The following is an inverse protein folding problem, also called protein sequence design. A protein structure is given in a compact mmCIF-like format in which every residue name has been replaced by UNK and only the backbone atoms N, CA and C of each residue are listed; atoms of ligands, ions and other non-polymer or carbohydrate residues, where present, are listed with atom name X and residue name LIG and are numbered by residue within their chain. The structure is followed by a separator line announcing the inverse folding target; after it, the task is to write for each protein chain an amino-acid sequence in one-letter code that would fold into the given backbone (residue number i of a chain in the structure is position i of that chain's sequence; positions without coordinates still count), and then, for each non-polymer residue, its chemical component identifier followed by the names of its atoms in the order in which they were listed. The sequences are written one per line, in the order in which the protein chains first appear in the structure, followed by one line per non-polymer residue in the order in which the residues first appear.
data_IF_894444760869
#
_entry.id   IF_894444760869
#
_cell.length_a   1.000
_cell.length_b   1.000
_cell.length_c   1.000
_cell.angle_alpha   90.00
_cell.angle_beta   90.00
_cell.angle_gamma   90.00
#
_symmetry.space_group_name_H-M   'P 1'
#
loop_
_entity.id
_entity.type
_entity.pdbx_description
1 polymer ?
#
# COMPACT_ATOMS: atom_id res chain seq x y z
N UNK A 1 20.49 23.93 -14.27
CA UNK A 1 20.13 23.28 -13.13
C UNK A 1 19.13 22.71 -13.15
N UNK A 2 20.02 21.62 -11.86
CA UNK A 2 19.08 20.48 -11.98
C UNK A 2 17.66 20.51 -11.38
N UNK A 3 16.50 19.57 -12.11
CA UNK A 3 15.35 19.75 -11.46
C UNK A 3 15.59 18.93 -10.35
N UNK A 4 14.25 19.36 -9.47
CA UNK A 4 13.97 18.36 -8.15
C UNK A 4 14.07 16.95 -8.51
N UNK A 5 14.59 16.01 -7.86
CA UNK A 5 14.22 14.58 -7.97
C UNK A 5 12.81 14.57 -8.40
N UNK A 6 12.16 14.04 -8.95
CA UNK A 6 10.21 13.54 -9.05
C UNK A 6 10.38 12.25 -8.02
N UNK A 7 9.29 12.83 -7.45
CA UNK A 7 9.16 12.18 -5.73
C UNK A 7 7.39 11.60 -5.96
N UNK A 8 7.14 10.28 -5.69
CA UNK A 8 5.71 9.90 -6.08
C UNK A 8 5.05 9.15 -4.93
N UNK A 9 5.89 9.56 -3.49
CA UNK A 9 5.47 9.45 -2.15
C UNK A 9 4.07 9.44 -2.02
N UNK A 10 3.13 8.57 -1.25
CA UNK A 10 1.52 9.44 -1.40
C UNK A 10 0.84 9.51 -2.68
N UNK A 11 1.61 8.62 -3.53
CA UNK A 11 0.94 8.16 -4.68
C UNK A 11 0.49 6.96 -5.05
N UNK A 12 -0.62 6.38 -5.43
CA UNK A 12 -0.43 4.88 -6.29
C UNK A 12 -0.03 4.38 -7.66
N UNK A 13 0.90 3.72 -7.39
CA UNK A 13 1.39 3.22 -9.25
C UNK A 13 0.20 2.32 -9.43
N UNK A 14 -0.31 2.25 -10.57
CA UNK A 14 -0.98 1.46 -11.06
C UNK A 14 -0.34 0.46 -12.62
N UNK A 15 -0.27 -0.75 -12.01
CA UNK A 15 0.67 -1.43 -12.92
C UNK A 15 -0.46 -0.95 -14.33
N UNK A 16 0.66 -1.40 -15.82
CA UNK A 16 -0.10 -1.24 -16.96
C UNK A 16 -0.17 -2.66 -17.15
N UNK A 17 -1.31 -2.46 -18.16
CA UNK A 17 -1.41 -3.60 -18.88
C UNK A 17 -0.40 -4.19 -19.46
N UNK A 18 0.66 -3.56 -20.28
CA UNK A 18 1.65 -4.39 -20.89
C UNK A 18 2.87 -4.48 -19.71
N UNK A 19 2.89 -4.68 -18.45
CA UNK A 19 3.18 -5.30 -17.36
C UNK A 19 3.06 -6.86 -17.37
N UNK A 20 3.93 -7.45 -17.88
CA UNK A 20 3.51 -9.16 -17.36
C UNK A 20 4.20 -9.78 -16.36
N UNK A 21 4.69 -9.22 -15.92
CA UNK A 21 5.19 -9.60 -14.66
C UNK A 21 4.83 -10.31 -14.07
N UNK A 22 4.45 -11.49 -13.45
CA UNK A 22 4.14 -12.84 -12.82
C UNK A 22 3.60 -11.91 -11.32
N UNK A 23 4.46 -11.01 -10.72
CA UNK A 23 4.35 -10.31 -9.57
C UNK A 23 3.08 -9.39 -9.39
N UNK A 24 3.51 -8.48 -10.23
CA UNK A 24 2.96 -6.87 -10.09
C UNK A 24 1.99 -6.98 -11.54
N UNK A 25 1.66 -7.58 -11.83
CA UNK A 25 0.50 -7.47 -13.30
C UNK A 25 -0.61 -7.08 -12.55
N UNK A 26 -1.70 -6.71 -13.05
CA UNK A 26 -2.25 -5.84 -12.38
C UNK A 26 -2.79 -5.27 -11.09
N UNK A 27 -1.65 -4.83 -10.24
CA UNK A 27 -1.61 -4.60 -9.05
C UNK A 27 -1.91 -2.67 -8.73
N UNK A 28 -2.04 -2.88 -8.13
CA UNK A 28 -1.87 -1.07 -7.82
C UNK A 28 -1.21 -1.31 -6.61
N UNK A 29 -0.07 0.09 -6.24
CA UNK A 29 0.71 -0.21 -4.92
C UNK A 29 0.75 0.93 -4.59
N UNK A 30 0.51 0.91 -3.11
CA UNK A 30 0.76 2.37 -2.62
C UNK A 30 2.15 2.83 -2.25
N UNK A 31 3.08 4.09 -2.47
CA UNK A 31 4.24 4.36 -2.41
C UNK A 31 4.12 5.41 -1.34
N UNK A 32 4.86 4.30 -0.06
CA UNK A 32 5.25 4.47 0.78
C UNK A 32 6.24 5.85 1.21
N UNK A 33 7.10 5.37 -0.16
CA UNK A 33 8.36 6.39 0.70
C UNK A 33 9.29 6.38 -0.94
N UNK A 34 9.50 7.23 -1.33
CA UNK A 34 10.40 7.35 -2.81
C UNK A 34 11.49 8.94 -2.60
N UNK A 35 12.55 8.22 -2.87
CA UNK A 35 13.58 8.67 -2.65
C UNK A 35 14.95 8.57 -3.77
N UNK A 36 15.76 9.49 -3.85
CA UNK A 36 17.33 8.91 -4.68
C UNK A 36 17.77 7.61 -4.39
N UNK A 37 17.60 7.21 -3.37
CA UNK A 37 17.72 6.02 -2.63
C UNK A 37 17.12 4.68 -3.46
N UNK A 38 16.37 5.15 -3.57
CA UNK A 38 15.14 3.70 -3.86
C UNK A 38 13.79 4.14 -3.54
N UNK A 39 12.94 3.15 -3.79
CA UNK A 39 11.24 3.58 -3.51
C UNK A 39 11.13 2.06 -2.74
N UNK A 40 9.81 2.59 -1.69
CA UNK A 40 8.91 1.33 -1.04
C UNK A 40 7.55 1.21 -1.07
N UNK A 41 7.01 0.61 -1.58
CA UNK A 41 5.55 0.54 -1.29
C UNK A 41 4.78 -1.01 -0.89
N UNK A 42 3.77 -0.92 -1.02
CA UNK A 42 2.77 -1.26 -0.81
C UNK A 42 1.84 -2.06 -1.73
N UNK A 43 1.51 -3.27 -2.01
CA UNK A 43 0.46 -3.49 -3.18
C UNK A 43 -0.95 -3.51 -1.93
N UNK A 44 -1.76 -3.43 -2.60
CA UNK A 44 -3.04 -2.99 -2.16
C UNK A 44 -4.58 -3.88 -2.33
N UNK A 45 -4.35 -4.53 -3.41
CA UNK A 45 -5.22 -5.53 -4.14
C UNK A 45 -5.36 -6.29 -4.36
N UNK A 46 -4.38 -7.14 -3.37
CA UNK A 46 -4.04 -8.71 -3.97
C UNK A 46 -3.93 -9.24 -2.60
N UNK A 47 -5.23 -9.74 -2.22
CA UNK A 47 -5.47 -10.34 -0.86
C UNK A 47 -4.61 -11.86 -0.75
N UNK A 48 -4.15 -12.44 0.50
CA UNK A 48 -3.90 -14.06 0.74
C UNK A 48 -5.15 -14.70 1.39
N UNK A 49 -4.31 -16.15 1.48
CA UNK A 49 -5.68 -16.97 1.83
C UNK A 49 -5.33 -16.88 3.65
N UNK A 50 -5.02 -15.92 4.04
CA UNK A 50 -4.90 -15.51 5.58
C UNK A 50 -6.41 -14.32 6.23
N UNK A 51 -6.61 -15.05 7.36
CA UNK A 51 -7.61 -13.39 7.75
C UNK A 51 -6.77 -13.00 8.81
N UNK A 52 -7.03 -11.64 9.10
CA UNK A 52 -6.49 -10.87 10.23
C UNK A 52 -6.45 -11.92 11.69
N UNK A 53 -7.77 -12.37 11.82
CA UNK A 53 -7.70 -13.42 12.77
C UNK A 53 -6.59 -14.37 12.80
N UNK A 54 -6.49 -14.66 11.50
CA UNK A 54 -5.58 -15.82 11.61
C UNK A 54 -3.94 -15.52 11.84
N UNK A 55 -3.65 -14.50 11.52
CA UNK A 55 -2.83 -13.78 11.26
C UNK A 55 -2.26 -13.64 13.27
N UNK A 56 -3.28 -12.91 14.21
CA UNK A 56 -3.18 -12.35 15.25
C UNK A 56 -3.18 -13.72 16.07
N UNK A 57 -3.42 -14.82 15.63
CA UNK A 57 -3.31 -16.15 16.51
C UNK A 57 -1.78 -16.58 16.11
N UNK A 58 -1.13 -16.39 14.88
CA UNK A 58 0.08 -16.47 14.90
C UNK A 58 1.09 -15.95 15.74
N UNK A 59 0.78 -14.78 16.13
CA UNK A 59 1.43 -13.79 16.69
C UNK A 59 1.30 -14.14 18.63
N UNK A 60 0.12 -15.22 19.09
CA UNK A 60 -0.39 -15.17 20.67
C UNK A 60 -1.18 -14.12 20.44
N UNK A 61 -1.36 -13.31 19.64
CA UNK A 61 -2.64 -12.44 20.31
C UNK A 61 -4.23 -12.44 19.90
N UNK A 62 -4.75 -12.07 21.10
CA UNK A 62 -6.48 -12.06 20.53
C UNK A 62 -6.55 -10.97 19.62
N UNK A 63 -7.58 -10.94 19.44
CA UNK A 63 -7.82 -9.86 18.08
C UNK A 63 -9.36 -9.07 18.69
N UNK A 64 -9.56 -8.30 19.39
CA UNK A 64 -10.23 -7.55 19.86
C UNK A 64 -11.22 -6.67 19.63
N UNK A 65 -11.72 -6.79 17.81
CA UNK A 65 -12.02 -6.24 17.14
C UNK A 65 -12.79 -6.97 16.03
N UNK A 66 -13.83 -7.03 16.61
CA UNK A 66 -14.91 -8.11 15.29
C UNK A 66 -15.22 -8.01 14.07
N UNK A 67 -15.40 -6.22 13.50
CA UNK A 67 -15.36 -6.11 12.52
C UNK A 67 -14.05 -6.26 11.64
N UNK A 68 -12.82 -6.10 12.29
CA UNK A 68 -11.48 -6.79 11.80
C UNK A 68 -11.39 -8.24 11.03
N UNK A 69 -11.67 -8.94 12.13
CA UNK A 69 -11.00 -10.59 12.35
C UNK A 69 -11.63 -11.10 10.87
N UNK A 70 -12.31 -11.03 10.19
CA UNK A 70 -12.81 -11.41 8.65
C UNK A 70 -11.85 -10.61 7.48
N UNK A 71 -11.29 -9.58 7.86
CA UNK A 71 -10.48 -9.02 6.89
C UNK A 71 -9.45 -9.66 6.01
N UNK A 72 -9.39 -9.27 5.07
CA UNK A 72 -8.09 -10.41 4.77
C UNK A 72 -7.15 -9.49 4.60
N UNK A 73 -5.37 -10.82 5.03
CA UNK A 73 -4.21 -10.14 4.46
C UNK A 73 -3.49 -10.05 2.93
N UNK A 74 -3.09 -9.00 3.19
CA UNK A 74 -2.37 -8.82 1.55
C UNK A 74 -1.22 -9.33 1.54
N UNK A 75 -1.35 -9.21 0.03
CA UNK A 75 0.47 -9.62 -0.33
C UNK A 75 0.94 -8.41 -0.76
N UNK A 76 1.58 -7.30 0.08
CA UNK A 76 2.45 -6.57 0.30
C UNK A 76 3.44 -6.47 -1.33
N UNK A 77 4.04 -7.12 -1.26
CA UNK A 77 4.89 -7.39 -2.64
C UNK A 77 6.24 -8.44 -2.03
N UNK A 78 7.12 -8.94 -3.02
CA UNK A 78 7.82 -10.08 -3.01
C UNK A 78 9.18 -9.81 -1.93
N UNK A 79 9.82 -9.00 -1.07
CA UNK A 79 10.14 -8.77 -0.27
C UNK A 79 9.97 -9.13 1.31
N UNK A 80 10.77 -9.36 2.03
CA UNK A 80 10.36 -9.82 3.27
C UNK A 80 9.31 -10.23 3.56
N UNK A 81 8.55 -10.94 3.24
CA UNK A 81 7.04 -11.57 2.67
C UNK A 81 6.43 -12.35 3.79
N UNK A 82 7.62 -12.48 4.75
CA UNK A 82 7.29 -13.21 6.38
C UNK A 82 7.06 -11.96 7.34
N UNK A 83 7.41 -10.85 6.90
CA UNK A 83 7.19 -9.85 7.83
C UNK A 83 6.03 -8.97 7.28
N UNK A 84 5.14 -8.45 8.58
CA UNK A 84 3.98 -7.28 8.77
C UNK A 84 4.16 -6.07 8.38
N UNK A 85 3.63 -5.52 7.35
CA UNK A 85 3.55 -4.11 7.42
C UNK A 85 1.83 -3.64 7.80
N UNK A 86 1.15 -2.73 8.45
CA UNK A 86 0.55 -2.09 8.70
C UNK A 86 0.34 -0.52 8.77
N UNK A 87 -0.16 -0.77 7.36
CA UNK A 87 -0.38 0.62 6.77
C UNK A 87 -2.03 1.53 7.25
N UNK A 88 -2.04 2.47 8.05
CA UNK A 88 -2.94 3.12 9.08
C UNK A 88 -3.31 4.46 9.20
N UNK A 89 -4.49 5.55 9.36
CA UNK A 89 -4.35 6.36 9.27
C UNK A 89 -3.07 7.44 10.39
N UNK A 90 -2.73 8.12 10.17
CA UNK A 90 -2.29 8.84 11.62
C UNK A 90 -2.96 8.97 12.54
N UNK A 91 -2.37 8.72 13.65
CA UNK A 91 -3.07 8.83 15.11
C UNK A 91 -3.63 10.22 15.75
N UNK A 92 -3.27 11.02 14.65
CA UNK A 92 -3.90 12.45 14.89
C UNK A 92 -2.74 13.31 16.15
N UNK A 93 -2.98 14.39 15.68
CA UNK A 93 -1.89 15.08 16.38
C UNK A 93 -0.50 15.43 16.28
N UNK A 94 -0.94 16.89 16.10
CA UNK A 94 0.84 17.34 15.90
C UNK A 94 1.87 16.97 16.87
N UNK A 95 1.48 16.59 18.09
CA UNK A 95 2.29 16.13 18.97
C UNK A 95 2.92 14.96 18.95
N UNK A 96 4.38 14.76 19.05
CA UNK A 96 5.59 13.78 18.73
C UNK A 96 5.32 12.83 20.14
N UNK A 97 4.13 13.40 21.26
CA UNK A 97 4.06 13.22 22.46
C UNK A 97 2.91 11.90 22.84
N UNK A 98 3.69 10.65 22.31
CA UNK A 98 3.46 9.38 22.75
C UNK A 98 2.19 8.78 21.70
N UNK A 99 2.04 9.08 20.45
CA UNK A 99 1.40 8.58 19.14
C UNK A 99 1.91 7.57 18.89
N UNK A 100 2.79 7.61 18.73
CA UNK A 100 3.38 6.38 17.31
C UNK A 100 4.45 5.50 17.72
N UNK A 101 3.96 4.40 16.88
CA UNK A 101 4.40 2.86 17.58
C UNK A 101 6.06 2.83 17.07
N UNK A 102 6.78 1.84 17.74
CA UNK A 102 8.13 1.95 17.78
C UNK A 102 8.58 1.96 16.38
N UNK A 103 8.09 1.59 15.35
CA UNK A 103 9.04 1.47 13.80
C UNK A 103 7.56 2.02 13.10
N UNK A 104 7.39 3.65 12.88
CA UNK A 104 6.79 3.67 12.31
C UNK A 104 7.25 4.57 11.10
N UNK A 105 7.00 4.78 9.81
CA UNK A 105 7.45 5.28 8.97
C UNK A 105 5.88 6.46 8.50
N UNK A 106 6.70 7.31 8.61
CA UNK A 106 5.54 8.62 8.55
C UNK A 106 5.35 9.18 7.24
N UNK A 107 4.30 9.29 6.29
CA UNK A 107 3.95 9.55 4.96
C UNK A 107 3.82 10.46 4.58
N UNK A 108 4.12 11.61 4.25
CA UNK A 108 3.19 12.58 3.81
C UNK A 108 2.14 12.73 3.16
N UNK A 109 0.77 13.41 3.81
CA UNK A 109 -0.35 12.85 3.27
C UNK A 109 -1.26 12.16 4.52
N UNK A 110 -0.48 12.28 5.25
CA UNK A 110 -1.64 11.80 6.73
C UNK A 110 -1.50 10.29 6.69
N UNK A 111 -0.90 9.31 6.09
CA UNK A 111 -1.01 8.16 6.60
C UNK A 111 0.55 7.43 6.97
N UNK A 112 0.44 6.26 8.05
CA UNK A 112 1.74 5.78 8.22
C UNK A 112 1.76 4.56 8.48
N UNK A 113 3.18 3.94 8.41
CA UNK A 113 3.27 2.71 8.20
C UNK A 113 3.73 2.01 9.48
N UNK A 114 3.05 1.27 9.91
CA UNK A 114 3.80 0.36 11.09
C UNK A 114 4.42 -1.12 11.26
N UNK A 115 5.74 -1.09 11.56
CA UNK A 115 5.80 -2.59 11.26
C UNK A 115 6.58 -3.60 12.70
N UNK A 116 6.62 -2.54 13.33
CA UNK A 116 6.37 -2.95 14.86
C UNK A 116 5.26 -3.67 16.13
N UNK A 117 5.99 -4.34 16.22
CA UNK A 117 4.62 -5.37 17.03
C UNK A 117 3.53 -4.47 17.96
N UNK A 118 3.76 -3.66 18.26
CA UNK A 118 3.33 -2.73 19.36
C UNK A 118 1.43 -2.15 18.98
N UNK A 119 1.70 -1.88 17.16
CA UNK A 119 0.47 -1.66 16.50
C UNK A 119 -0.51 -2.77 16.68
N UNK A 120 -0.25 -3.96 16.85
CA UNK A 120 -0.74 -5.17 17.09
C UNK A 120 -1.49 -5.29 18.11
N UNK A 121 -0.74 -5.08 19.10
CA UNK A 121 -1.18 -5.44 20.53
C UNK A 121 -2.24 -4.42 21.17
N UNK A 122 -2.23 -3.21 20.20
CA UNK A 122 -3.13 -1.94 20.33
C UNK A 122 -4.40 -2.78 19.53
N UNK A 123 -4.60 -3.11 18.76
CA UNK A 123 -5.43 -3.71 18.05
C UNK A 123 -5.90 -4.96 19.01
N UNK A 124 -5.42 -5.41 19.34
CA UNK A 124 -5.73 -6.63 20.01
C UNK A 124 -6.27 -6.23 21.24
N UNK A 125 -6.31 -5.53 21.70
CA UNK A 125 -6.93 -4.91 22.95
C UNK A 125 -7.87 -4.01 22.66
N UNK A 126 -8.69 -3.59 21.55
CA UNK A 126 -9.59 -3.24 20.83
C UNK A 126 -9.41 -1.72 20.36
N UNK A 127 -8.60 -0.90 20.96
CA UNK A 127 -7.40 0.23 20.78
C UNK A 127 -6.90 0.18 19.02
N UNK A 128 -6.51 1.29 18.65
CA UNK A 128 -5.38 1.20 17.43
C UNK A 128 -6.05 2.22 16.15
N UNK A 129 -5.50 2.02 15.55
CA UNK A 129 -6.24 2.76 14.15
C UNK A 129 -7.44 2.48 13.82
N UNK A 130 -8.57 3.13 13.57
CA UNK A 130 -9.97 2.81 13.19
C UNK A 130 -9.85 2.37 11.72
N UNK A 131 -8.57 2.99 10.98
CA UNK A 131 -8.35 2.17 9.59
C UNK A 131 -7.25 1.57 9.61
N UNK A 132 -7.11 0.38 8.83
CA UNK A 132 -5.75 -0.69 8.46
C UNK A 132 -6.21 -1.70 7.57
N UNK A 133 -4.73 -1.24 6.53
CA UNK A 133 -4.17 -2.31 5.86
C UNK A 133 -3.43 -3.57 6.64
N UNK A 134 -3.28 -4.87 6.25
CA UNK A 134 -2.46 -5.39 7.40
C UNK A 134 -1.66 -6.30 5.50
N UNK A 135 -0.37 -5.97 5.07
CA UNK A 135 0.25 -6.83 4.25
C UNK A 135 1.49 -7.88 4.94
N UNK A 136 1.76 -8.57 4.16
CA UNK A 136 3.11 -9.26 4.37
C UNK A 136 3.99 -8.93 3.26
N UNK A 137 5.16 -8.78 3.41
CA UNK A 137 6.09 -8.35 2.34
C UNK A 137 6.08 -6.91 1.57
N UNK A 138 6.46 -6.59 0.86
CA UNK A 138 6.49 -5.35 0.73
C UNK A 138 7.04 -4.97 -0.91
N UNK A 139 6.63 -3.86 -1.60
CA UNK A 139 7.41 -3.97 -2.74
C UNK A 139 8.97 -3.10 -2.98
N UNK A 140 9.91 -3.25 -3.17
CA UNK A 140 11.03 -2.19 -3.39
C UNK A 140 11.51 -2.05 -4.36
N UNK A 141 12.12 -0.84 -4.66
CA UNK A 141 13.24 -0.23 -5.98
C UNK A 141 14.46 0.11 -5.49
N UNK A 142 15.12 -0.45 -6.16
CA UNK A 142 16.75 -0.14 -6.01
C UNK A 142 16.97 1.86 -6.60
N UNK A 143 17.71 2.77 -6.50
CA UNK A 143 18.12 3.80 -6.76
C UNK A 143 17.99 4.10 -8.33
N UNK A 144 17.13 4.69 -8.88
CA UNK A 144 16.45 5.12 -10.11
C UNK A 144 15.99 3.86 -11.07
N UNK A 145 15.54 2.59 -10.09
CA UNK A 145 14.98 1.71 -10.46
C UNK A 145 13.08 2.17 -11.21
N UNK A 146 12.87 3.05 -10.26
CA UNK A 146 11.33 2.80 -10.17
C UNK A 146 11.38 4.00 -11.39
N UNK A 147 12.28 4.76 -11.70
CA UNK A 147 12.09 6.28 -12.46
C UNK A 147 12.12 5.53 -13.97
N UNK A 148 13.07 4.13 -13.76
CA UNK A 148 13.10 3.82 -15.06
C UNK A 148 12.20 2.71 -15.75
N UNK A 149 11.85 1.99 -14.36
CA UNK A 149 10.41 1.40 -14.98
C UNK A 149 9.13 2.20 -15.47
N UNK A 150 8.87 3.87 -14.23
CA UNK A 150 8.20 4.82 -15.28
C UNK A 150 8.28 5.03 -17.14
N UNK A 151 9.87 5.35 -16.82
CA UNK A 151 9.68 5.64 -18.29
C UNK A 151 9.60 5.16 -19.18
N UNK A 152 9.46 3.56 -19.09
CA UNK A 152 9.53 2.39 -19.95
C UNK A 152 7.51 2.51 -19.72
N UNK A 153 6.68 3.06 -19.48
CA UNK A 153 5.27 2.99 -18.90
C UNK A 153 5.10 1.68 -18.29
N UNK A 154 5.32 1.21 -17.31
CA UNK A 154 5.32 -0.06 -16.65
C UNK A 154 4.50 0.30 -16.04
N UNK A 155 4.27 1.80 -15.56
CA UNK A 155 3.82 2.12 -13.58
C UNK A 155 2.90 3.68 -14.75
N UNK A 156 1.77 3.88 -14.42
CA UNK A 156 0.91 4.96 -14.26
C UNK A 156 1.17 5.15 -12.83
N UNK A 157 0.85 6.65 -11.93
CA UNK A 157 0.85 6.97 -11.14
C UNK A 157 -0.17 8.43 -10.70
N UNK A 158 -0.68 8.69 -9.52
CA UNK A 158 -1.38 9.23 -9.40
C UNK A 158 -1.56 9.47 -7.78
N UNK A 159 -2.07 10.45 -7.66
CA UNK A 159 -2.28 11.00 -5.95
C UNK A 159 -3.34 10.15 -5.06
N UNK A 160 -2.57 9.66 -4.48
CA UNK A 160 -3.63 8.44 -3.32
C UNK A 160 -4.91 8.78 -3.05
N UNK A 161 -5.49 8.22 -2.79
CA UNK A 161 -7.08 8.85 -2.03
C UNK A 161 -7.23 7.38 -0.74
N UNK A 162 -7.23 7.92 0.73
CA UNK A 162 -7.35 6.87 1.58
C UNK A 162 -8.56 6.04 1.46
N UNK A 163 -9.50 6.70 1.13
CA UNK A 163 -10.70 5.33 0.76
C UNK A 163 -10.67 4.72 0.05
N UNK A 164 -10.02 4.44 -1.15
CA UNK A 164 -9.38 3.21 -1.85
C UNK A 164 -8.80 2.22 -1.35
N UNK A 165 -8.05 2.56 -0.65
CA UNK A 165 -7.13 1.77 0.51
C UNK A 165 -7.95 0.86 1.47
N UNK A 166 -8.60 1.47 2.17
CA UNK A 166 -9.34 1.51 3.24
C UNK A 166 -10.96 0.83 3.35
N UNK A 167 -11.77 1.47 2.32
CA UNK A 167 -13.31 1.78 2.04
C UNK A 167 -13.72 1.08 0.67
N UNK A 168 -12.10 1.07 -0.05
CA UNK A 168 -13.42 0.47 -1.52
C UNK A 168 -12.72 -1.41 -1.55
N UNK A 169 -14.15 -2.18 -2.10
CA UNK A 169 -13.86 -3.43 -1.82
C UNK A 169 -12.48 -3.77 -2.94
N UNK A 170 -11.85 -4.67 -2.56
CA UNK A 170 -10.51 -5.38 -3.03
C UNK A 170 -10.88 -5.15 -4.43
N UNK A 171 -11.84 -5.91 -4.68
CA UNK A 171 -12.13 -6.19 -6.94
C UNK A 171 -12.36 -4.92 -7.71
N UNK A 172 -12.35 -3.66 -6.44
CA UNK A 172 -12.80 -2.49 -7.20
C UNK A 172 -11.81 -1.33 -7.29
N UNK A 173 -10.66 -1.82 -6.46
CA UNK A 173 -9.55 -0.91 -6.36
C UNK A 173 -8.76 -0.81 -7.37
N UNK A 174 -8.56 -1.22 -8.35
CA UNK A 174 -7.66 -1.08 -9.29
C UNK A 174 -8.74 0.10 -10.57
N UNK A 175 -10.04 -0.54 -10.94
CA UNK A 175 -10.64 0.24 -11.34
C UNK A 175 -11.21 1.97 -10.39
N UNK A 176 -10.74 1.98 -9.58
CA UNK A 176 -11.19 3.26 -8.49
C UNK A 176 -9.71 4.06 -8.99
N UNK A 177 -8.60 3.70 -8.66
CA UNK A 177 -7.40 4.06 -9.09
C UNK A 177 -7.32 4.79 -10.57
N UNK A 178 -7.38 3.92 -11.13
CA UNK A 178 -7.84 4.24 -12.54
C UNK A 178 -8.76 5.65 -12.71
N UNK A 179 -10.00 5.50 -11.87
CA UNK A 179 -11.23 7.03 -12.36
C UNK A 179 -10.42 8.04 -11.45
N UNK A 180 -9.33 7.97 -10.49
CA UNK A 180 -8.50 9.23 -10.70
C UNK A 180 -7.64 9.78 -11.48
N UNK A 181 -7.77 9.01 -12.62
CA UNK A 181 -7.23 9.97 -13.93
C UNK A 181 -8.04 10.25 -14.93
N UNK A 182 -9.34 9.71 -14.78
CA UNK A 182 -10.25 10.15 -15.57
C UNK A 182 -10.33 9.07 -16.72
N UNK A 183 -9.96 7.65 -16.68
CA UNK A 183 -9.93 7.03 -17.51
C UNK A 183 -10.17 5.05 -16.78
N UNK A 184 -10.66 4.42 -17.71
CA UNK A 184 -10.88 3.03 -17.37
C UNK A 184 -9.85 1.79 -17.96
N UNK A 185 -10.38 1.33 -17.63
CA UNK A 185 -9.43 0.15 -17.70
C UNK A 185 -9.09 -0.36 -19.20
N UNK A 186 -10.13 -0.45 -19.74
CA UNK A 186 -10.64 -0.06 -21.66
C UNK A 186 -9.64 0.80 -21.94
N UNK A 187 -9.03 1.76 -21.69
CA UNK A 187 -8.52 3.03 -22.30
C UNK A 187 -7.15 2.30 -22.35
N UNK A 188 -6.52 1.11 -21.72
CA UNK A 188 -5.19 1.17 -20.99
C UNK A 188 -5.21 -0.14 -22.14
N UNK A 189 -6.03 -0.94 -22.48
CA UNK A 189 -5.75 -1.91 -23.53
C UNK A 189 -4.99 -1.70 -24.48
N UNK A 190 -4.19 -2.32 -25.15
CA UNK A 190 -3.45 -2.21 -26.51
C UNK A 190 -4.44 -1.81 -27.65
N UNK A 191 -5.92 -2.59 -27.74
CA UNK A 191 -6.46 -2.46 -28.80
C UNK A 191 -6.98 -0.93 -28.64
N UNK A 192 -7.75 -0.62 -27.73
CA UNK A 192 -7.79 0.76 -27.48
C UNK A 192 -6.99 1.87 -27.89
N UNK A 193 -5.80 1.88 -27.68
CA UNK A 193 -4.95 2.44 -28.86
C UNK A 193 -4.91 2.56 -30.27
N UNK A 194 -5.87 1.53 -31.00
CA UNK A 194 -6.20 1.29 -32.31
C UNK A 194 -7.63 2.38 -32.73
N UNK A 195 -6.96 3.72 -33.25
CA UNK A 195 -7.86 4.62 -33.88
C UNK A 195 -8.02 4.25 -35.03
#
# INVERSE_FOLDING_TARGET
MASAPVNFTNQFLIAMPSLRDGTFAGTVIYLCEHTEKGALGLVINKPIDIKLKNLFEKVELSLDRPELAEAPVYFGGPVQTERGFVLHESLGGDDDAGGHYNSTLRIPGGLEMTTSKDVLEALSSGAGPKKILVTLGYSGWGAGQLEDEMSRNGWINVGAEPGIIFDTPVEQRYDKALSLLGIDANMLSGEAGHA
#
